data_IF_643363057975
#
_entry.id   IF_643363057975
#
_cell.length_a   1.000
_cell.length_b   1.000
_cell.length_c   1.000
_cell.angle_alpha   90.00
_cell.angle_beta   90.00
_cell.angle_gamma   90.00
#
_symmetry.space_group_name_H-M   'P 1'
#
loop_
_entity.id
_entity.type
_entity.pdbx_description
1 polymer ?
#
# COMPACT_ATOMS: atom_id res chain seq x y z
N UNK A 1 -4.55 -28.78 -23.38
CA UNK A 1 -4.26 -27.95 -22.08
C UNK A 1 -5.57 -26.90 -21.78
N UNK A 2 -5.74 -27.30 -20.64
CA UNK A 2 -7.13 -26.09 -19.72
C UNK A 2 -6.05 -24.79 -19.02
N UNK A 3 -6.66 -23.81 -19.56
CA UNK A 3 -6.02 -22.24 -19.63
C UNK A 3 -6.39 -22.09 -18.15
N UNK A 4 -5.76 -21.97 -17.02
CA UNK A 4 -5.88 -21.39 -15.49
C UNK A 4 -5.43 -20.21 -14.88
N UNK A 5 -5.96 -19.33 -14.59
CA UNK A 5 -5.63 -17.37 -14.38
C UNK A 5 -5.26 -17.48 -12.57
N UNK A 6 -4.25 -17.26 -12.72
CA UNK A 6 -4.55 -16.62 -11.25
C UNK A 6 -5.25 -15.54 -10.22
N UNK A 7 -6.11 -15.19 -11.31
CA UNK A 7 -7.07 -14.19 -10.89
C UNK A 7 -8.42 -14.37 -11.50
N UNK A 8 -9.08 -14.25 -10.47
CA UNK A 8 -10.78 -14.68 -10.53
C UNK A 8 -11.03 -12.97 -11.17
N UNK A 9 -11.69 -13.33 -11.94
CA UNK A 9 -12.59 -12.12 -12.76
C UNK A 9 -13.90 -11.18 -12.10
N UNK A 10 -14.41 -12.57 -11.26
CA UNK A 10 -15.71 -12.18 -10.65
C UNK A 10 -15.12 -11.41 -9.38
N UNK A 11 -13.98 -11.46 -8.34
CA UNK A 11 -13.49 -11.02 -7.57
C UNK A 11 -13.22 -9.64 -7.68
N UNK A 12 -12.62 -9.46 -8.88
CA UNK A 12 -12.22 -8.01 -9.69
C UNK A 12 -13.01 -7.14 -9.44
N UNK A 13 -14.61 -7.73 -10.07
CA UNK A 13 -15.53 -6.61 -10.23
C UNK A 13 -15.75 -6.70 -9.30
N UNK A 14 -15.99 -7.64 -7.89
CA UNK A 14 -16.43 -7.15 -6.83
C UNK A 14 -15.63 -6.28 -6.15
N UNK A 15 -14.70 -6.13 -5.96
CA UNK A 15 -13.87 -5.07 -5.56
C UNK A 15 -13.63 -4.43 -6.40
N UNK A 16 -13.91 -4.06 -7.46
CA UNK A 16 -13.83 -2.87 -8.15
C UNK A 16 -15.43 -1.93 -7.89
N UNK A 17 -16.32 -2.37 -7.41
CA UNK A 17 -17.98 -2.09 -7.13
C UNK A 17 -17.18 -1.03 -5.26
N UNK A 18 -16.37 -1.72 -4.93
CA UNK A 18 -16.35 -0.68 -3.67
C UNK A 18 -15.03 0.54 -3.87
N UNK A 19 -14.94 0.65 -5.12
CA UNK A 19 -13.52 1.95 -5.21
C UNK A 19 -14.18 2.66 -4.52
N UNK A 20 -15.74 3.62 -4.71
CA UNK A 20 -15.68 5.04 -4.36
C UNK A 20 -15.44 5.06 -2.36
N UNK A 21 -15.49 4.03 -1.84
CA UNK A 21 -16.04 3.95 -0.47
C UNK A 21 -14.97 3.46 -0.25
N UNK A 22 -13.57 3.03 -0.65
CA UNK A 22 -12.12 2.55 -0.11
C UNK A 22 -11.81 3.13 0.82
N UNK A 23 -11.62 4.48 1.07
CA UNK A 23 -11.24 5.12 2.01
C UNK A 23 -11.98 5.99 3.15
N UNK A 24 -13.28 5.09 3.26
CA UNK A 24 -14.40 5.39 3.87
C UNK A 24 -13.92 4.16 4.88
N UNK A 25 -14.13 4.83 6.31
CA UNK A 25 -13.70 4.07 7.65
C UNK A 25 -15.12 2.95 8.25
N UNK A 26 -15.97 3.99 7.67
CA UNK A 26 -17.28 2.57 8.08
C UNK A 26 -17.93 1.59 6.83
N UNK A 27 -17.29 1.98 5.54
CA UNK A 27 -17.53 1.17 4.73
C UNK A 27 -16.66 -0.35 4.42
N UNK A 28 -15.12 0.46 4.52
CA UNK A 28 -13.93 -0.53 4.66
C UNK A 28 -13.50 -0.54 5.87
N UNK A 29 -13.29 -1.96 6.69
CA UNK A 29 -12.56 -1.93 7.76
C UNK A 29 -11.26 -2.09 7.68
N UNK A 30 -10.83 -1.97 6.71
CA UNK A 30 -9.31 -1.85 6.15
C UNK A 30 -8.64 -0.89 6.57
N UNK A 31 -9.75 0.52 6.90
CA UNK A 31 -9.41 1.40 7.38
C UNK A 31 -8.58 1.91 8.68
N UNK A 32 -9.70 1.54 9.51
CA UNK A 32 -9.27 1.32 10.79
C UNK A 32 -8.13 0.20 11.41
N UNK A 33 -7.74 -0.80 10.81
CA UNK A 33 -6.95 -1.62 10.91
C UNK A 33 -5.83 -1.51 10.45
N UNK A 34 -5.69 -0.25 9.24
CA UNK A 34 -3.85 -0.08 8.65
C UNK A 34 -3.19 0.42 9.72
N UNK A 35 -3.69 0.92 10.64
CA UNK A 35 -2.33 1.67 11.55
C UNK A 35 -1.59 0.12 12.70
N UNK A 36 -2.75 -0.57 12.93
CA UNK A 36 -2.23 -1.55 13.29
C UNK A 36 -1.11 -2.66 12.62
N UNK A 37 -1.63 -2.75 11.17
CA UNK A 37 -0.51 -3.25 10.22
C UNK A 37 0.27 -2.71 10.15
N UNK A 38 0.78 -1.80 9.99
CA UNK A 38 1.65 -0.75 9.93
C UNK A 38 2.84 -1.00 11.36
N UNK A 39 2.28 -0.69 11.93
CA UNK A 39 2.81 -0.33 13.13
C UNK A 39 3.62 -2.45 13.60
N UNK A 40 2.72 -3.17 13.33
CA UNK A 40 3.49 -4.78 13.46
C UNK A 40 4.45 -4.42 11.96
N UNK A 41 4.52 -4.40 10.78
CA UNK A 41 5.08 -4.78 9.49
C UNK A 41 6.11 -3.53 10.13
N UNK A 42 6.71 -2.64 10.50
CA UNK A 42 7.90 -1.93 10.71
C UNK A 42 8.49 -2.36 12.06
N UNK A 43 7.85 -2.72 13.26
CA UNK A 43 8.47 -3.71 13.80
C UNK A 43 9.04 -5.17 13.36
N UNK A 44 8.77 -5.70 12.40
CA UNK A 44 8.85 -6.93 11.48
C UNK A 44 10.85 -6.37 10.86
N UNK A 45 10.17 -5.49 9.91
CA UNK A 45 11.15 -5.32 8.80
C UNK A 45 12.42 -4.47 9.50
N UNK A 46 12.41 -3.75 10.37
CA UNK A 46 12.84 -3.03 11.35
C UNK A 46 14.31 -4.23 11.61
N UNK A 47 13.11 -5.28 12.56
CA UNK A 47 13.95 -6.16 13.23
C UNK A 47 15.09 -6.66 12.07
N UNK A 48 14.13 -7.67 11.17
CA UNK A 48 14.84 -8.30 10.05
C UNK A 48 15.57 -7.43 9.00
N UNK A 49 15.82 -6.69 8.81
CA UNK A 49 17.26 -5.30 8.23
C UNK A 49 17.93 -4.71 9.42
N UNK A 50 17.79 -5.07 10.62
CA UNK A 50 18.91 -4.44 11.43
C UNK A 50 18.92 -3.09 11.49
N UNK A 51 17.60 -2.34 11.68
CA UNK A 51 17.50 -0.81 11.05
C UNK A 51 17.69 -0.07 12.16
N UNK A 52 18.06 -0.59 13.80
CA UNK A 52 18.23 -0.03 14.39
C UNK A 52 19.56 1.18 14.35
N UNK A 53 20.44 1.45 13.54
CA UNK A 53 21.86 2.19 13.41
C UNK A 53 21.71 2.68 11.43
N UNK A 54 20.56 2.64 11.07
CA UNK A 54 20.61 2.75 9.26
C UNK A 54 20.16 4.07 9.33
N UNK A 55 20.32 5.20 10.27
CA UNK A 55 19.60 6.56 9.97
C UNK A 55 20.82 7.26 10.13
N UNK A 56 21.58 7.98 9.07
CA UNK A 56 22.26 8.86 8.80
C UNK A 56 21.86 10.15 10.14
N UNK A 57 20.60 10.63 10.19
CA UNK A 57 19.84 11.57 10.90
C UNK A 57 18.43 11.23 11.12
N UNK A 58 18.12 12.29 12.19
CA UNK A 58 16.66 12.20 13.04
C UNK A 58 15.78 11.71 12.22
N UNK A 59 15.89 12.98 11.05
CA UNK A 59 14.97 13.43 10.00
C UNK A 59 14.93 12.36 9.00
N UNK A 60 15.80 11.35 8.64
CA UNK A 60 15.83 10.52 7.59
C UNK A 60 14.34 9.59 7.68
N UNK A 61 13.49 8.98 7.13
CA UNK A 61 12.12 8.60 7.22
C UNK A 61 12.94 7.01 7.60
N UNK A 62 12.24 6.12 8.66
CA UNK A 62 12.51 4.82 8.70
C UNK A 62 12.58 4.12 7.55
N UNK A 63 11.92 4.17 6.27
CA UNK A 63 12.39 3.16 5.64
C UNK A 63 12.47 3.80 4.02
N UNK A 64 13.35 4.86 4.61
CA UNK A 64 14.39 5.39 3.54
C UNK A 64 15.71 4.20 3.05
N UNK A 65 15.71 4.27 1.52
CA UNK A 65 16.12 3.51 0.48
C UNK A 65 15.65 1.70 0.26
N UNK A 66 14.36 1.75 1.24
CA UNK A 66 13.95 0.30 1.24
C UNK A 66 13.17 0.56 -0.61
N UNK A 67 13.08 -0.61 -1.19
CA UNK A 67 12.05 -0.94 -1.64
C UNK A 67 10.73 -1.67 -1.41
N UNK A 68 9.57 -1.57 -1.52
CA UNK A 68 8.37 -1.77 -1.46
C UNK A 68 7.49 -2.57 -2.40
N UNK A 69 6.84 -3.65 -2.87
CA UNK A 69 5.80 -3.72 -3.69
C UNK A 69 4.58 -4.42 -2.81
N UNK A 70 3.98 -3.77 -2.99
CA UNK A 70 2.31 -4.03 -2.33
C UNK A 70 1.35 -5.11 -3.52
N UNK A 71 1.02 -6.17 -3.42
CA UNK A 71 0.34 -7.09 -4.27
C UNK A 71 -0.90 -7.29 -3.72
N UNK A 72 -1.98 -6.55 -4.90
CA UNK A 72 -3.29 -6.08 -4.06
C UNK A 72 -3.24 -5.18 -3.44
N UNK A 73 -3.12 -4.16 -3.72
CA UNK A 73 -2.75 -3.05 -3.18
C UNK A 73 -4.19 -2.50 -2.57
N UNK A 74 -5.11 -3.05 -4.01
CA UNK A 74 -6.49 -1.85 -4.06
C UNK A 74 -6.54 -0.16 -3.48
N UNK A 75 -7.01 0.27 -3.29
CA UNK A 75 -7.23 2.08 -3.09
C UNK A 75 -5.73 2.53 -2.65
N UNK A 76 -4.90 1.73 -2.34
CA UNK A 76 -3.17 2.26 -1.91
C UNK A 76 -3.15 2.52 -0.22
N UNK A 77 -4.06 1.64 0.90
CA UNK A 77 -4.02 2.13 1.67
C UNK A 77 -2.84 1.80 2.64
N UNK A 78 -2.02 0.65 2.28
CA UNK A 78 -1.10 0.03 2.85
C UNK A 78 0.36 1.01 2.00
N UNK A 79 0.29 1.03 0.95
CA UNK A 79 1.29 1.48 -0.43
C UNK A 79 2.05 3.04 0.60
N UNK A 80 0.43 4.18 0.68
CA UNK A 80 0.42 5.12 0.76
C UNK A 80 1.56 5.49 2.41
N UNK A 81 1.01 4.18 3.15
CA UNK A 81 1.69 4.56 4.30
C UNK A 81 3.09 3.74 4.30
N UNK A 82 3.31 2.98 3.78
CA UNK A 82 5.12 2.19 3.48
C UNK A 82 5.59 4.11 2.62
N UNK A 83 5.01 4.23 1.91
CA UNK A 83 5.72 5.70 1.29
C UNK A 83 6.00 6.76 1.94
N UNK A 84 4.86 7.56 2.75
CA UNK A 84 5.04 8.12 3.99
C UNK A 84 6.03 7.94 4.91
N UNK A 85 6.38 6.87 5.29
CA UNK A 85 7.75 5.99 6.07
C UNK A 85 8.61 6.03 5.11
N UNK A 86 8.64 6.66 4.13
CA UNK A 86 10.42 6.96 2.96
C UNK A 86 10.43 5.46 1.67
N UNK A 87 9.70 4.76 1.79
CA UNK A 87 9.75 3.39 0.89
C UNK A 87 9.52 3.93 -0.27
N UNK A 88 10.60 3.33 -1.59
CA UNK A 88 10.00 3.33 -2.99
C UNK A 88 8.88 2.76 -3.30
N UNK A 89 7.95 2.57 -3.13
CA UNK A 89 7.00 1.74 -3.47
C UNK A 89 6.16 1.80 -4.97
N UNK A 90 6.17 0.45 -5.24
CA UNK A 90 5.53 0.12 -6.67
C UNK A 90 4.26 -0.54 -6.30
N UNK A 91 3.01 -0.44 -6.57
CA UNK A 91 1.65 -1.12 -5.66
C UNK A 91 0.71 -1.48 -7.00
N UNK A 92 0.46 -2.83 -7.20
CA UNK A 92 -0.32 -3.42 -8.56
C UNK A 92 -1.47 -4.19 -7.72
N UNK A 93 -2.34 -3.48 -8.77
CA UNK A 93 -4.19 -4.53 -8.63
C UNK A 93 -4.49 -4.92 -9.80
N UNK A 94 -4.67 -5.97 -10.37
CA UNK A 94 -5.78 -5.91 -11.40
C UNK A 94 -6.83 -5.36 -11.56
N UNK A 95 -7.28 -4.72 -10.73
CA UNK A 95 -8.80 -3.85 -10.98
C UNK A 95 -8.18 -2.54 -11.29
N UNK A 96 -8.52 -2.21 -12.57
CA UNK A 96 -7.97 -0.85 -13.08
C UNK A 96 -8.68 0.43 -12.12
N UNK A 97 -10.14 -0.23 -11.92
CA UNK A 97 -10.72 1.07 -11.33
C UNK A 97 -10.51 1.32 -9.78
N UNK A 98 -9.89 0.61 -9.54
CA UNK A 98 -9.48 0.60 -8.26
C UNK A 98 -7.91 1.24 -7.96
N UNK A 99 -7.20 0.91 -8.88
CA UNK A 99 -5.72 1.47 -9.22
C UNK A 99 -5.74 2.79 -9.47
N UNK A 100 -6.43 3.12 -10.05
CA UNK A 100 -7.32 4.82 -10.64
C UNK A 100 -7.83 5.67 -9.00
N UNK A 101 -8.77 5.06 -8.33
CA UNK A 101 -8.79 5.61 -7.06
C UNK A 101 -7.53 5.71 -6.30
N UNK A 102 -6.61 4.59 -6.15
CA UNK A 102 -5.51 4.26 -5.14
C UNK A 102 -4.23 5.62 -5.61
N UNK A 103 -4.43 6.05 -7.04
CA UNK A 103 -3.03 7.00 -7.55
C UNK A 103 -4.18 8.50 -7.19
N UNK A 104 -5.31 8.23 -7.47
CA UNK A 104 -6.05 9.71 -7.36
C UNK A 104 -5.86 10.10 -5.80
N UNK A 105 -5.52 9.05 -4.93
CA UNK A 105 -5.37 9.45 -3.46
C UNK A 105 -4.61 9.97 -3.04
N UNK A 106 -3.04 9.00 -3.85
CA UNK A 106 -2.14 8.91 -3.83
C UNK A 106 -0.69 10.66 -4.28
N UNK A 107 -1.95 11.08 -4.96
CA UNK A 107 -1.51 12.55 -5.76
C UNK A 107 -1.91 13.88 -4.68
N UNK A 108 -2.77 13.22 -3.60
CA UNK A 108 -3.10 14.61 -3.09
C UNK A 108 -1.90 14.64 -1.69
N UNK A 109 -0.88 13.86 -1.62
CA UNK A 109 0.08 14.13 -0.92
C UNK A 109 1.28 13.46 -1.32
N UNK A 110 2.22 14.80 -0.98
CA UNK A 110 3.59 14.77 -2.26
C UNK A 110 4.50 13.49 -2.20
N UNK A 111 3.95 13.05 -0.85
CA UNK A 111 4.98 11.93 0.16
C UNK A 111 4.61 10.47 -0.76
N UNK A 112 3.35 10.47 -1.21
CA UNK A 112 2.65 9.21 -2.27
C UNK A 112 2.83 9.63 -3.41
N UNK A 113 2.87 10.91 -3.72
CA UNK A 113 2.31 11.03 -5.37
C UNK A 113 3.71 10.69 -5.95
N UNK A 114 4.61 9.83 -5.86
CA UNK A 114 5.61 9.04 -6.53
C UNK A 114 5.21 7.05 -6.65
N UNK A 115 4.52 7.25 -5.93
CA UNK A 115 4.35 5.59 -5.73
C UNK A 115 3.82 5.47 -7.54
N UNK A 116 4.59 4.35 -7.77
CA UNK A 116 4.55 3.37 -9.22
C UNK A 116 3.13 2.52 -9.27
#
# INVERSE_FOLDING_TARGET
FKRTFSVSASEVDKFSKLSPTWWDPDSNPLVKMNPARIARMRNVIEKHYCMHHRHNSADEPIFHGLKALDVGCGGGLLSESLARLGADVTAIDPSREIAEIAQQHAMRDERTSKIK
#
